data_IF_957355859140
#
_entry.id   IF_957355859140
#
_cell.length_a   1.000
_cell.length_b   1.000
_cell.length_c   1.000
_cell.angle_alpha   90.00
_cell.angle_beta   90.00
_cell.angle_gamma   90.00
#
_symmetry.space_group_name_H-M   'P 1'
#
loop_
_entity.id
_entity.type
_entity.pdbx_description
1 polymer ?
#
# COMPACT_ATOMS: atom_id res chain seq x y z
N UNK A 1 -11.15 -24.81 -5.21
CA UNK A 1 -10.14 -23.48 -5.61
C UNK A 1 -10.55 -21.57 -4.83
N UNK A 2 -11.74 -21.97 -5.00
CA UNK A 2 -12.03 -20.56 -4.93
C UNK A 2 -12.05 -20.69 -3.29
N UNK A 3 -11.77 -21.17 -2.13
CA UNK A 3 -12.01 -21.13 -0.87
C UNK A 3 -10.35 -20.80 -0.44
N UNK A 4 -9.59 -21.38 -1.24
CA UNK A 4 -7.72 -21.25 -1.12
C UNK A 4 -7.70 -19.30 -1.40
N UNK A 5 -8.38 -19.33 -2.54
CA UNK A 5 -8.21 -17.92 -2.87
C UNK A 5 -8.41 -16.49 -2.07
N UNK A 6 -10.03 -17.12 -1.46
CA UNK A 6 -10.41 -16.34 -0.70
C UNK A 6 -9.18 -16.00 0.30
N UNK A 7 -8.91 -17.14 1.37
CA UNK A 7 -7.97 -17.31 2.50
C UNK A 7 -6.89 -16.80 2.00
N UNK A 8 -6.00 -17.00 0.90
CA UNK A 8 -4.49 -16.07 0.53
C UNK A 8 -5.24 -14.36 -0.09
N UNK A 9 -6.35 -13.78 -0.52
CA UNK A 9 -6.69 -12.91 -0.45
C UNK A 9 -6.85 -12.25 0.81
N UNK A 10 -7.70 -12.90 2.22
CA UNK A 10 -7.52 -12.69 3.30
C UNK A 10 -6.09 -12.18 3.66
N UNK A 11 -5.09 -13.22 3.40
CA UNK A 11 -3.66 -12.99 4.10
C UNK A 11 -2.81 -11.99 3.46
N UNK A 12 -3.26 -11.26 2.05
CA UNK A 12 -2.78 -10.22 1.73
C UNK A 12 -3.23 -8.86 2.04
N UNK A 13 -4.13 -8.81 2.17
CA UNK A 13 -4.81 -7.55 2.73
C UNK A 13 -5.32 -7.10 4.09
N UNK A 14 -5.18 -8.02 5.02
CA UNK A 14 -5.29 -7.94 6.52
C UNK A 14 -4.08 -7.63 7.05
N UNK A 15 -3.72 -7.15 8.29
CA UNK A 15 -2.42 -6.48 8.63
C UNK A 15 -2.02 -8.04 9.51
N UNK A 16 -3.01 -8.77 10.02
CA UNK A 16 -2.73 -9.68 10.85
C UNK A 16 -1.97 -11.12 9.84
N UNK A 17 -2.61 -11.45 8.54
CA UNK A 17 -2.18 -12.24 8.22
C UNK A 17 -0.97 -11.85 7.14
N UNK A 18 -0.56 -10.54 6.73
CA UNK A 18 0.57 -10.09 5.99
C UNK A 18 1.98 -10.69 7.48
N UNK A 19 2.51 -10.97 6.08
CA UNK A 19 4.33 -11.08 6.90
C UNK A 19 4.96 -9.70 7.36
N UNK A 20 5.83 -9.93 8.33
CA UNK A 20 6.25 -9.02 8.96
C UNK A 20 7.57 -8.28 8.31
N UNK A 21 7.72 -6.76 7.70
CA UNK A 21 8.23 -6.40 7.22
C UNK A 21 9.82 -6.56 7.64
N UNK A 22 9.98 -6.49 8.53
CA UNK A 22 11.23 -6.87 9.23
C UNK A 22 12.04 -7.90 9.71
N UNK A 23 11.13 -9.05 9.34
CA UNK A 23 10.97 -10.23 9.36
C UNK A 23 10.11 -11.26 8.73
N UNK A 24 10.21 -11.31 7.07
CA UNK A 24 9.19 -12.27 6.31
C UNK A 24 8.78 -13.25 6.97
N UNK A 25 9.26 -14.28 7.29
CA UNK A 25 9.47 -15.48 7.74
C UNK A 25 8.18 -15.66 8.86
N UNK A 26 7.78 -14.21 9.43
CA UNK A 26 6.58 -14.61 10.55
C UNK A 26 5.48 -13.63 9.96
N UNK A 27 4.13 -14.09 10.30
CA UNK A 27 3.27 -13.14 10.02
C UNK A 27 2.99 -12.02 11.52
N UNK A 28 2.76 -10.48 11.13
CA UNK A 28 1.91 -9.81 12.02
C UNK A 28 1.70 -10.65 13.28
N UNK A 29 0.63 -10.84 13.26
CA UNK A 29 -0.29 -12.34 13.99
C UNK A 29 0.72 -12.87 14.89
N UNK A 30 1.59 -13.82 14.54
CA UNK A 30 2.51 -14.39 15.15
C UNK A 30 3.64 -13.37 15.92
N UNK A 31 4.16 -12.53 15.35
CA UNK A 31 5.28 -11.40 16.37
C UNK A 31 3.85 -10.84 16.90
N UNK A 32 2.91 -10.63 17.04
CA UNK A 32 1.96 -10.20 18.60
C UNK A 32 2.19 -10.81 19.49
N UNK A 33 1.67 -12.49 18.84
CA UNK A 33 1.30 -13.12 19.91
C UNK A 33 2.53 -13.86 20.81
N UNK A 34 3.88 -13.81 20.22
CA UNK A 34 5.04 -14.05 20.73
C UNK A 34 5.42 -12.93 21.91
N UNK A 35 4.70 -11.50 21.72
CA UNK A 35 5.13 -10.42 22.53
C UNK A 35 3.98 -10.45 23.62
N UNK A 36 2.88 -11.11 23.40
CA UNK A 36 1.77 -11.27 24.24
C UNK A 36 1.35 -9.59 24.00
N UNK A 37 0.92 -8.80 22.64
CA UNK A 37 0.55 -7.75 22.53
C UNK A 37 -0.63 -7.90 21.61
N UNK A 38 -1.44 -6.82 21.40
CA UNK A 38 -2.44 -6.96 20.32
C UNK A 38 -2.45 -5.40 19.57
N UNK A 39 -2.53 -5.33 18.45
CA UNK A 39 -3.48 -3.83 17.64
C UNK A 39 -4.72 -3.61 18.22
N UNK A 40 -4.87 -2.61 18.60
CA UNK A 40 -6.55 -2.34 18.37
C UNK A 40 -6.96 -1.26 17.17
N UNK A 41 -6.04 -0.59 17.04
CA UNK A 41 -6.16 0.44 15.41
C UNK A 41 -4.97 0.75 15.01
N UNK A 42 -5.63 1.27 13.69
CA UNK A 42 -4.37 1.55 13.07
C UNK A 42 -4.87 2.91 11.96
N UNK A 43 -4.17 3.61 11.78
CA UNK A 43 -4.10 4.58 10.15
C UNK A 43 -3.31 4.75 9.46
N UNK A 44 -3.66 4.58 8.25
CA UNK A 44 -2.49 4.69 7.37
C UNK A 44 -2.89 5.92 6.36
N UNK A 45 -2.15 6.86 6.58
CA UNK A 45 -2.55 8.25 5.77
C UNK A 45 -1.37 8.06 4.23
N UNK A 46 -1.71 8.89 3.38
CA UNK A 46 -0.94 8.75 2.29
C UNK A 46 -0.98 10.34 1.60
N UNK A 47 0.35 10.69 1.05
CA UNK A 47 0.29 11.98 0.46
C UNK A 47 -0.71 11.98 -0.96
N UNK A 48 -1.55 12.42 -1.07
CA UNK A 48 -2.20 12.52 -2.41
C UNK A 48 -2.80 11.69 -2.32
N UNK A 49 -3.75 10.65 -1.70
CA UNK A 49 -4.22 9.77 -1.71
C UNK A 49 -5.78 9.63 -1.86
N UNK A 50 -6.19 9.51 -3.61
CA UNK A 50 -7.70 9.84 -3.77
C UNK A 50 -7.32 11.15 -5.25
N UNK A 51 -5.66 11.61 -5.07
CA UNK A 51 -5.88 12.88 -5.90
C UNK A 51 -5.41 11.73 -7.26
N UNK A 52 -6.06 12.88 -8.42
CA UNK A 52 -5.70 12.18 -9.39
C UNK A 52 -4.41 12.62 -9.97
N UNK A 53 -3.14 12.15 -10.43
CA UNK A 53 -1.72 12.70 -10.31
C UNK A 53 -1.81 13.08 -11.86
N UNK A 54 -2.22 14.25 -11.93
CA UNK A 54 -1.95 15.07 -13.40
C UNK A 54 -0.63 14.59 -13.96
N UNK A 55 -0.36 14.22 -15.21
CA UNK A 55 0.61 14.10 -15.72
C UNK A 55 1.07 15.30 -16.73
N UNK A 56 1.92 16.35 -16.51
CA UNK A 56 2.20 17.70 -17.10
C UNK A 56 3.20 17.24 -17.98
N UNK A 57 2.90 17.15 -19.36
CA UNK A 57 4.47 17.11 -20.37
C UNK A 57 5.27 18.23 -20.39
N UNK A 58 6.25 18.90 -19.64
CA UNK A 58 6.63 19.93 -19.74
C UNK A 58 7.23 20.11 -21.25
N UNK A 59 7.69 19.32 -21.94
CA UNK A 59 7.96 19.46 -23.22
C UNK A 59 6.85 20.04 -24.18
N UNK A 60 5.69 19.85 -23.99
CA UNK A 60 4.81 19.90 -24.50
C UNK A 60 4.20 21.28 -24.80
N UNK A 61 4.50 21.84 -23.08
CA UNK A 61 4.44 23.15 -22.17
C UNK A 61 5.62 24.33 -23.45
N UNK A 62 6.32 23.62 -23.09
CA UNK A 62 7.75 24.69 -24.15
C UNK A 62 7.43 25.07 -24.81
N UNK A 63 7.29 23.69 -25.60
CA UNK A 63 6.69 23.88 -27.27
C UNK A 63 5.50 25.02 -27.75
N UNK A 64 4.29 24.83 -26.60
CA UNK A 64 3.42 25.86 -26.61
C UNK A 64 4.08 26.97 -26.58
N UNK A 65 4.74 27.45 -25.54
CA UNK A 65 4.82 28.85 -25.01
C UNK A 65 6.11 29.28 -26.19
N UNK A 66 6.96 28.43 -27.01
CA UNK A 66 8.22 28.86 -28.08
C UNK A 66 7.46 29.38 -29.31
N UNK A 67 6.20 28.87 -29.80
CA UNK A 67 5.48 29.11 -31.08
C UNK A 67 4.34 29.84 -30.34
N UNK A 68 4.38 30.48 -29.48
CA UNK A 68 3.72 31.97 -29.34
C UNK A 68 4.71 33.18 -29.23
N UNK A 69 5.47 33.45 -29.72
CA UNK A 69 7.18 34.20 -30.46
C UNK A 69 7.05 33.75 -31.44
#
# INVERSE_FOLDING_TARGET
MIEGRIRKFLEEITLMGQPFVKDPEITVAKLLTQNKAKVLRFWRLEVGEGIEKKKEDFAAEVAQVAKGI
#
